data_IF_058642756315
#
_entry.id   IF_058642756315
#
_cell.length_a   1.000
_cell.length_b   1.000
_cell.length_c   1.000
_cell.angle_alpha   90.00
_cell.angle_beta   90.00
_cell.angle_gamma   90.00
#
_symmetry.space_group_name_H-M   'P 1'
#
loop_
_entity.id
_entity.type
_entity.pdbx_description
1 polymer ?
#
# COMPACT_ATOMS: atom_id res chain seq x y z
N UNK A 1 1.83 5.16 -6.67
CA UNK A 1 2.63 4.10 -5.88
C UNK A 1 2.50 3.47 -4.68
N UNK A 2 2.64 2.27 -4.88
CA UNK A 2 2.04 1.68 -3.47
C UNK A 2 2.64 2.01 -2.07
N UNK A 3 4.21 2.07 -2.39
CA UNK A 3 4.93 2.64 -1.10
C UNK A 3 4.01 4.02 -0.89
N UNK A 4 3.66 5.33 -1.67
CA UNK A 4 3.42 6.35 -1.27
C UNK A 4 2.23 6.10 -0.44
N UNK A 5 1.19 5.48 -0.86
CA UNK A 5 -0.05 5.35 -0.94
C UNK A 5 -0.21 4.55 0.78
N UNK A 6 1.05 3.89 1.17
CA UNK A 6 1.30 3.48 2.23
C UNK A 6 1.98 4.22 3.48
N UNK A 7 2.42 5.45 2.85
CA UNK A 7 3.73 5.98 3.73
C UNK A 7 5.30 5.60 3.81
N UNK A 8 5.16 4.77 3.51
CA UNK A 8 6.58 3.59 3.63
C UNK A 8 7.59 3.98 2.45
N UNK A 9 8.79 3.39 2.42
CA UNK A 9 9.96 3.59 1.87
C UNK A 9 10.31 1.85 0.93
N UNK A 10 10.60 2.08 -0.41
CA UNK A 10 10.42 1.19 -1.35
C UNK A 10 11.74 0.38 -0.39
N UNK A 11 12.31 0.54 0.61
CA UNK A 11 13.15 -0.03 1.19
C UNK A 11 12.62 -0.69 2.10
N UNK A 12 11.13 -0.77 2.54
CA UNK A 12 10.79 -1.10 3.71
C UNK A 12 10.56 -2.47 3.51
N UNK A 13 10.59 -3.04 5.01
CA UNK A 13 10.37 -4.31 5.25
C UNK A 13 8.98 -5.28 5.04
N UNK A 14 8.73 -6.54 5.31
CA UNK A 14 6.86 -6.79 5.26
C UNK A 14 6.57 -6.65 6.51
N UNK A 15 7.23 -6.60 7.92
CA UNK A 15 7.04 -5.76 9.28
C UNK A 15 6.05 -4.54 9.01
N UNK A 16 7.10 -3.53 8.35
CA UNK A 16 6.63 -1.90 8.32
C UNK A 16 5.51 -1.95 7.15
N UNK A 17 5.49 -2.65 6.09
CA UNK A 17 4.27 -2.71 5.13
C UNK A 17 2.91 -3.07 5.96
N UNK A 18 3.37 -4.22 6.94
CA UNK A 18 2.15 -4.57 7.67
C UNK A 18 2.07 -3.68 9.00
N UNK A 19 2.64 -3.16 9.25
CA UNK A 19 2.51 -1.93 10.13
C UNK A 19 2.03 -0.62 10.13
N UNK A 20 2.43 -0.14 8.95
CA UNK A 20 1.61 0.97 7.86
C UNK A 20 -0.05 0.52 7.90
N UNK A 21 0.30 -0.71 7.52
CA UNK A 21 -1.28 -0.84 6.68
C UNK A 21 -2.17 -0.77 7.80
N UNK A 22 -1.70 -1.64 9.21
CA UNK A 22 -2.27 -1.31 11.03
C UNK A 22 -3.01 0.12 10.58
N UNK A 23 -1.83 0.85 11.01
CA UNK A 23 -1.82 2.24 11.22
C UNK A 23 -2.98 2.88 10.09
N UNK A 24 -2.81 2.37 9.13
CA UNK A 24 -4.13 2.97 7.95
C UNK A 24 -4.92 2.26 8.53
N UNK A 25 -5.33 1.32 8.51
CA UNK A 25 -6.33 0.53 8.91
C UNK A 25 -7.54 1.30 10.02
N UNK A 26 -6.68 1.47 10.82
CA UNK A 26 -7.16 2.23 12.21
C UNK A 26 -7.56 3.80 12.23
N UNK A 27 -6.81 4.36 11.55
CA UNK A 27 -7.19 6.00 10.87
C UNK A 27 -7.87 5.88 9.82
N UNK A 28 -8.33 5.11 8.84
CA UNK A 28 -9.37 5.22 8.15
C UNK A 28 -10.80 4.41 7.90
N UNK A 29 -10.77 3.70 9.66
CA UNK A 29 -11.15 2.22 9.50
C UNK A 29 -13.10 3.31 9.18
N UNK A 30 -13.67 2.11 8.63
CA UNK A 30 -15.12 2.84 8.14
C UNK A 30 -15.86 3.14 9.31
N UNK A 31 -16.09 1.92 10.46
CA UNK A 31 -16.86 2.18 11.63
C UNK A 31 -16.13 3.17 12.53
N UNK A 32 -15.38 3.91 12.06
CA UNK A 32 -14.90 5.49 12.76
C UNK A 32 -15.12 6.63 11.78
N UNK A 33 -15.10 6.15 10.42
CA UNK A 33 -14.98 7.14 9.64
C UNK A 33 -16.52 6.58 7.93
N UNK A 34 -17.17 7.61 8.36
CA UNK A 34 -18.34 7.23 7.32
C UNK A 34 -17.86 7.98 5.43
N UNK A 35 -16.95 8.81 6.09
CA UNK A 35 -16.79 9.62 4.90
C UNK A 35 -16.24 8.83 3.07
N UNK A 36 -16.71 9.40 1.98
CA UNK A 36 -15.99 8.65 1.38
C UNK A 36 -14.89 8.28 0.69
N UNK A 37 -14.03 9.75 1.33
CA UNK A 37 -13.02 9.45 1.06
C UNK A 37 -11.65 8.91 2.17
N UNK A 38 -12.01 7.71 2.92
CA UNK A 38 -11.45 7.09 3.51
C UNK A 38 -12.03 5.58 3.14
N UNK A 39 -12.76 5.22 2.71
CA UNK A 39 -13.07 3.81 1.62
C UNK A 39 -12.12 4.02 0.70
N UNK A 40 -11.49 5.16 -0.16
CA UNK A 40 -11.02 4.96 -1.36
C UNK A 40 -9.50 5.01 -1.00
N UNK A 41 -9.44 5.42 0.16
CA UNK A 41 -7.52 5.33 0.75
C UNK A 41 -7.72 3.90 1.30
N UNK A 42 -8.32 3.50 2.03
CA UNK A 42 -8.57 1.90 2.90
C UNK A 42 -8.37 0.99 1.75
N UNK A 43 -8.87 1.08 0.19
CA UNK A 43 -8.98 0.30 -0.77
C UNK A 43 -7.50 0.19 -1.45
N UNK A 44 -7.10 1.70 -1.48
CA UNK A 44 -5.97 2.14 -1.74
C UNK A 44 -4.82 1.21 -1.30
N UNK A 45 -4.71 1.69 -0.22
CA UNK A 45 -3.55 1.10 1.36
C UNK A 45 -3.67 -0.72 1.15
N UNK A 46 -4.85 -1.16 0.85
CA UNK A 46 -5.45 -2.51 0.96
C UNK A 46 -4.94 -3.16 -0.13
N UNK A 47 -4.50 -2.84 -1.07
CA UNK A 47 -4.02 -3.30 -2.63
C UNK A 47 -2.89 -2.93 -2.66
N UNK A 48 -2.15 -2.04 -2.42
CA UNK A 48 -0.74 -1.44 -1.54
C UNK A 48 0.05 -2.92 -0.82
N UNK A 49 -0.83 -3.05 -0.03
CA UNK A 49 -0.60 -3.99 1.10
C UNK A 49 -0.43 -5.49 0.19
N UNK A 50 -1.53 -5.90 -0.43
CA UNK A 50 -1.49 -6.84 -0.70
C UNK A 50 -0.72 -7.51 -1.92
N UNK A 51 -0.30 -6.52 -2.40
CA UNK A 51 0.99 -6.86 -3.31
C UNK A 51 2.22 -6.49 -2.87
N UNK A 52 2.71 -5.51 -1.99
CA UNK A 52 3.72 -5.29 -1.57
C UNK A 52 4.42 -6.45 -0.22
N UNK A 53 2.98 -7.10 0.48
CA UNK A 53 3.30 -8.14 1.15
C UNK A 53 3.67 -9.17 0.67
N UNK A 54 3.55 -9.77 -0.24
CA UNK A 54 3.56 -10.89 -0.99
C UNK A 54 5.19 -10.62 -2.09
N UNK A 55 6.79 -11.09 -1.83
CA UNK A 55 7.52 -10.95 -2.04
C UNK A 55 7.71 -11.37 -3.93
N UNK A 56 6.72 -12.80 -4.07
CA UNK A 56 6.50 -12.90 -5.81
C UNK A 56 5.80 -11.48 -6.59
N UNK A 57 4.74 -10.83 -6.05
CA UNK A 57 3.80 -9.88 -6.25
C UNK A 57 5.00 -8.48 -6.10
N UNK A 58 5.48 -8.09 -5.56
CA UNK A 58 6.39 -6.92 -5.17
C UNK A 58 7.34 -7.22 -6.36
N UNK A 59 7.99 -8.56 -6.37
CA UNK A 59 9.48 -7.96 -7.26
C UNK A 59 8.41 -7.87 -9.27
N UNK A 60 7.36 -8.53 -9.10
CA UNK A 60 6.63 -8.46 -10.41
C UNK A 60 5.93 -6.88 -10.67
N UNK A 61 5.32 -6.18 -9.36
CA UNK A 61 5.18 -4.91 -9.32
C UNK A 61 6.42 -4.13 -9.59
N UNK A 62 7.42 -4.22 -9.10
CA UNK A 62 8.98 -3.50 -8.59
C UNK A 62 9.60 -3.37 -10.16
N UNK A 63 9.51 -4.63 -10.90
CA UNK A 63 10.06 -4.62 -12.57
C UNK A 63 9.07 -4.16 -13.45
N UNK A 64 7.45 -4.18 -12.87
CA UNK A 64 6.75 -3.53 -14.18
C UNK A 64 6.71 -1.69 -13.56
N UNK A 65 6.91 -1.27 -12.30
CA UNK A 65 7.34 0.18 -12.10
C UNK A 65 8.07 0.61 -12.44
N UNK A 66 9.57 -0.39 -12.75
CA UNK A 66 10.77 0.31 -13.04
C UNK A 66 10.91 0.34 -14.68
N UNK A 67 9.81 -0.56 -15.96
CA UNK A 67 9.32 -0.59 -16.88
C UNK A 67 8.62 0.33 -17.34
N UNK A 68 8.16 1.61 -16.39
CA UNK A 68 7.42 2.30 -16.57
C UNK A 68 8.46 3.83 -17.43
N UNK A 69 9.39 3.74 -16.64
CA UNK A 69 10.22 4.77 -16.50
C UNK A 69 11.37 5.32 -17.85
N UNK A 70 11.40 4.34 -18.84
CA UNK A 70 11.81 4.63 -20.29
C UNK A 70 10.76 4.77 -21.25
N UNK A 71 10.51 6.17 -21.29
CA UNK A 71 10.09 6.43 -22.91
C UNK A 71 10.38 7.88 -22.83
#
# INVERSE_FOLDING_TARGET
DHYTVLGIATSATSDEIKKAYRKMALKYHPDKNISNDTTDMFRRAKLAYETLNDPQRRQGYDSKNSFNQRH
#
